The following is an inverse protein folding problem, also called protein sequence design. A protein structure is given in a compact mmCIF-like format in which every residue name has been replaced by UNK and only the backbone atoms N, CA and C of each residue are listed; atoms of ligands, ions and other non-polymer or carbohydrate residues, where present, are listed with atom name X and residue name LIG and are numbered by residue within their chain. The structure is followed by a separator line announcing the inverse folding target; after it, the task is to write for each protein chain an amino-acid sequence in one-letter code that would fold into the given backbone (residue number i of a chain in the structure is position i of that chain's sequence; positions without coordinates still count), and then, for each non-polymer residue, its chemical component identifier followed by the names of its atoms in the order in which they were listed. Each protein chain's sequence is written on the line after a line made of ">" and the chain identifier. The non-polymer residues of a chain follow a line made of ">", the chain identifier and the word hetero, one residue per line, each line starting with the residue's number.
data_IF_505227263797
#
_entry.id   IF_505227263797
#
_cell.length_a   1.000
_cell.length_b   1.000
_cell.length_c   1.000
_cell.angle_alpha   90.00
_cell.angle_beta   90.00
_cell.angle_gamma   90.00
#
_symmetry.space_group_name_H-M   'P 1'
#
loop_
_entity.id
_entity.type
_entity.pdbx_description
1 polymer ?
#
# COMPACT_ATOMS: atom_id res chain seq x y z
N UNK A 1 5.16 -12.68 -3.55
CA UNK A 1 5.93 -11.23 -3.83
C UNK A 1 6.73 -11.23 -4.74
N UNK A 2 6.59 -10.47 -5.79
CA UNK A 2 7.45 -10.44 -7.35
C UNK A 2 8.82 -10.12 -7.13
N UNK A 3 9.04 -9.79 -6.05
CA UNK A 3 10.52 -8.82 -5.61
C UNK A 3 10.95 -9.13 -4.69
N UNK A 4 10.80 -10.13 -4.02
CA UNK A 4 11.38 -10.94 -2.60
C UNK A 4 11.49 -9.63 -1.49
N UNK A 5 10.44 -8.89 -1.43
CA UNK A 5 10.12 -7.57 -0.63
C UNK A 5 11.17 -6.65 -0.73
N UNK A 6 11.82 -6.58 -1.63
CA UNK A 6 13.39 -5.93 -2.16
C UNK A 6 12.98 -3.97 -2.20
N UNK A 7 12.54 -3.25 -1.54
CA UNK A 7 12.63 -1.73 -2.34
C UNK A 7 13.58 -1.53 -3.42
N UNK A 8 14.63 -1.91 -3.13
CA UNK A 8 15.55 -1.37 -4.34
C UNK A 8 15.20 -1.88 -6.08
N UNK A 9 15.03 -3.97 -5.82
CA UNK A 9 14.18 -4.45 -6.88
C UNK A 9 13.14 -3.48 -7.33
N UNK A 10 12.45 -3.48 -6.52
CA UNK A 10 11.39 -2.72 -6.71
C UNK A 10 11.47 -1.61 -7.45
N UNK A 11 12.15 -0.85 -7.11
CA UNK A 11 12.54 0.46 -7.75
C UNK A 11 11.71 1.81 -6.98
N UNK A 12 11.52 1.11 -5.57
CA UNK A 12 10.08 2.08 -4.78
C UNK A 12 10.79 3.46 -4.26
N UNK A 13 9.86 4.30 -4.41
CA UNK A 13 10.47 5.66 -4.04
C UNK A 13 11.24 5.57 -2.85
N UNK A 14 10.81 5.02 -1.65
CA UNK A 14 11.30 5.09 -0.11
C UNK A 14 12.33 4.17 0.09
N UNK A 15 12.72 3.49 -1.19
CA UNK A 15 14.37 2.58 -1.02
C UNK A 15 15.42 3.47 -0.85
N UNK A 16 15.30 4.68 -0.83
CA UNK A 16 16.24 5.45 -0.24
C UNK A 16 16.34 5.40 1.29
N UNK A 17 15.10 5.04 1.96
CA UNK A 17 15.65 5.69 3.75
C UNK A 17 14.97 4.50 4.50
N UNK A 18 13.81 2.90 3.47
CA UNK A 18 13.70 2.44 3.91
C UNK A 18 14.50 1.30 3.41
N UNK A 19 15.05 1.26 2.39
CA UNK A 19 15.52 0.22 1.45
C UNK A 19 16.54 -1.27 2.55
N UNK A 20 17.11 -0.65 3.56
CA UNK A 20 17.99 -1.20 4.40
C UNK A 20 17.45 -2.01 5.42
N UNK A 21 16.28 -2.09 5.55
CA UNK A 21 15.14 -2.64 6.66
C UNK A 21 15.19 -4.12 6.52
N UNK A 22 15.55 -4.92 7.95
CA UNK A 22 15.08 -6.12 7.64
C UNK A 22 13.84 -7.11 6.68
N UNK A 23 14.38 -8.00 6.34
CA UNK A 23 13.53 -8.28 5.38
C UNK A 23 11.85 -8.77 6.35
N UNK A 24 12.03 -9.24 7.43
CA UNK A 24 11.22 -9.06 8.29
C UNK A 24 10.00 -7.84 8.54
N UNK A 25 11.05 -6.99 8.80
CA UNK A 25 10.06 -5.07 8.27
C UNK A 25 9.08 -5.50 7.22
N UNK A 26 10.20 -5.32 6.31
CA UNK A 26 9.88 -5.02 4.78
C UNK A 26 8.65 -6.12 4.41
N UNK A 27 8.39 -7.11 4.92
CA UNK A 27 7.26 -8.44 4.59
C UNK A 27 6.43 -8.30 5.37
N UNK A 28 6.56 -7.72 6.40
CA UNK A 28 5.37 -7.81 7.58
C UNK A 28 3.68 -7.34 7.25
N UNK A 29 3.75 -6.20 5.95
CA UNK A 29 2.34 -5.96 5.49
C UNK A 29 2.76 -5.84 4.18
N UNK A 30 1.54 -5.82 3.21
CA UNK A 30 1.74 -5.69 1.70
C UNK A 30 2.16 -4.48 1.78
N UNK A 31 2.23 -4.05 0.09
CA UNK A 31 2.56 -2.89 -0.05
C UNK A 31 1.77 -1.88 -0.62
N UNK A 32 1.91 -0.46 -0.77
CA UNK A 32 1.01 0.10 -1.41
C UNK A 32 2.06 1.70 -1.76
N UNK A 33 1.59 2.22 -2.87
CA UNK A 33 2.36 3.66 -3.01
C UNK A 33 1.38 4.67 -2.31
N UNK A 34 1.42 6.03 -2.06
CA UNK A 34 0.04 6.49 -1.42
C UNK A 34 0.34 8.15 -2.04
N UNK A 35 -0.56 8.35 -2.04
CA UNK A 35 -1.00 9.93 -2.57
C UNK A 35 -2.10 10.72 -2.40
N UNK A 36 -3.08 10.01 -1.23
CA UNK A 36 -4.32 10.45 -1.38
C UNK A 36 -4.03 12.34 -0.27
N UNK A 37 -5.40 12.52 -0.40
CA UNK A 37 -5.57 13.70 -0.32
C UNK A 37 -5.24 14.01 0.74
N UNK A 38 -5.24 13.43 1.76
CA UNK A 38 -5.13 13.95 3.62
C UNK A 38 -3.85 13.06 4.02
N UNK A 39 -2.63 13.69 5.03
CA UNK A 39 -1.94 12.63 5.50
C UNK A 39 -0.34 12.89 4.69
N UNK A 40 0.40 12.86 5.76
CA UNK A 40 1.90 12.83 4.77
C UNK A 40 1.98 12.15 3.28
N UNK A 41 2.55 13.33 2.51
CA UNK A 41 3.45 12.49 1.44
C UNK A 41 4.62 12.77 1.14
N UNK A 42 5.02 11.72 -0.01
CA UNK A 42 6.36 11.76 -0.37
C UNK A 42 7.48 10.76 0.96
N UNK A 43 8.60 11.51 1.62
CA UNK A 43 9.52 10.95 2.11
C UNK A 43 8.87 10.90 3.44
N UNK A 44 8.00 11.94 4.19
CA UNK A 44 7.74 11.59 5.44
C UNK A 44 6.27 10.49 5.34
N UNK A 45 5.95 10.13 4.18
CA UNK A 45 5.02 8.83 4.13
C UNK A 45 5.63 7.30 4.26
N UNK A 46 6.79 7.33 4.30
CA UNK A 46 7.39 6.49 4.17
C UNK A 46 7.57 5.45 5.07
N UNK A 47 7.55 4.02 4.85
CA UNK A 47 7.65 2.97 5.94
C UNK A 47 6.62 3.14 6.92
N UNK A 48 5.49 4.16 6.56
CA UNK A 48 4.15 4.22 7.63
C UNK A 48 2.89 3.41 7.38
N UNK A 49 2.23 3.05 8.27
CA UNK A 49 1.13 1.89 7.89
C UNK A 49 0.06 2.63 7.81
N UNK A 50 -1.40 1.90 6.90
CA UNK A 50 -2.81 2.33 6.45
C UNK A 50 -3.60 1.00 6.80
N UNK A 51 -4.17 1.53 7.65
CA UNK A 51 -5.54 0.61 7.58
C UNK A 51 -6.58 1.21 6.43
N UNK A 52 -6.47 0.04 5.73
CA UNK A 52 -7.22 0.73 4.22
C UNK A 52 -8.55 -0.59 4.50
N UNK A 53 -9.75 -0.21 4.20
CA UNK A 53 -11.13 -0.41 4.08
C UNK A 53 -11.63 -0.11 2.53
N UNK A 54 -12.47 -1.41 2.36
CA UNK A 54 -13.22 -1.56 0.79
C UNK A 54 -14.46 -1.20 1.56
N UNK A 55 -14.86 -0.19 0.87
CA UNK A 55 -16.37 0.84 1.23
C UNK A 55 -17.31 -0.33 0.91
N UNK A 56 -17.21 -1.15 0.07
CA UNK A 56 -18.38 -1.82 -0.73
C UNK A 56 -18.44 -3.02 -0.15
N UNK A 57 -17.53 -3.64 0.70
CA UNK A 57 -17.73 -4.88 1.39
C UNK A 57 -17.57 -4.77 2.98
N UNK A 58 -16.70 -4.00 2.86
CA UNK A 58 -16.23 -3.34 4.39
C UNK A 58 -14.84 -4.31 4.84
N UNK A 59 -14.46 -5.14 4.03
CA UNK A 59 -13.14 -5.97 3.92
C UNK A 59 -12.15 -4.61 4.72
N UNK A 60 -10.64 -5.25 5.26
CA UNK A 60 -9.85 -4.41 6.08
C UNK A 60 -9.11 -5.30 5.87
N UNK A 61 -7.28 -4.80 5.55
CA UNK A 61 -6.12 -4.53 5.85
C UNK A 61 -5.21 -3.35 5.84
N UNK A 62 -4.00 -4.05 7.01
CA UNK A 62 -3.08 -3.11 7.34
C UNK A 62 -1.82 -3.36 5.60
N UNK A 63 -1.73 -2.19 5.07
CA UNK A 63 -0.73 -1.75 3.93
C UNK A 63 0.65 -0.84 4.83
N UNK A 64 1.89 -0.99 4.14
CA UNK A 64 2.81 -0.09 4.39
C UNK A 64 2.79 0.60 3.26
N UNK A 65 3.56 2.00 3.31
CA UNK A 65 3.72 2.82 2.25
C UNK A 65 4.96 2.59 2.22
N UNK A 66 5.64 2.39 0.71
CA UNK A 66 6.54 2.35 0.21
C UNK A 66 7.11 3.20 -0.82
N UNK A 67 5.96 3.38 -1.48
CA UNK A 67 6.37 4.60 -2.85
C UNK A 67 5.06 5.45 -2.71
N UNK A 68 5.52 6.66 -3.58
CA UNK A 68 4.72 7.15 -3.99
C UNK A 68 3.88 7.29 -5.37
N UNK A 69 2.59 8.07 -5.63
CA UNK A 69 1.59 7.88 -6.77
C UNK A 69 1.36 9.24 -6.83
N UNK A 70 0.73 8.94 -8.30
CA UNK A 70 -0.33 10.22 -8.79
C UNK A 70 -1.03 10.41 -9.10
N UNK A 71 -2.21 9.44 -8.78
CA UNK A 71 -3.31 9.37 -9.06
C UNK A 71 -4.63 9.94 -8.15
N UNK A 72 -3.92 10.58 -7.08
CA UNK A 72 -4.82 10.98 -5.96
C UNK A 72 -5.66 10.00 -4.69
N UNK A 73 -4.87 8.85 -5.04
CA UNK A 73 -5.11 7.46 -3.84
C UNK A 73 -4.34 6.64 -3.07
N UNK A 74 -4.16 6.04 -3.17
CA UNK A 74 -3.43 4.14 -2.94
C UNK A 74 -3.17 3.55 -4.30
N UNK A 75 -1.56 3.69 -4.41
CA UNK A 75 -1.55 2.02 -5.34
C UNK A 75 -1.63 0.79 -4.70
N UNK A 76 -2.17 -0.08 -4.29
CA UNK A 76 -1.55 -1.29 -3.66
C UNK A 76 -1.26 -2.43 -4.63
N UNK A 77 -0.15 -2.72 -4.07
CA UNK A 77 -0.19 -4.13 -4.60
C UNK A 77 -0.98 -5.01 -4.31
N UNK A 78 -0.97 -5.88 -5.78
CA UNK A 78 -2.82 -6.52 -6.00
C UNK A 78 -2.72 -7.95 -4.99
N UNK A 79 -1.40 -8.85 -4.94
CA UNK A 79 -1.57 -10.54 -4.47
C UNK A 79 -1.62 -9.93 -2.94
N UNK A 80 -0.84 -8.85 -2.37
CA UNK A 80 -0.82 -8.64 -1.01
C UNK A 80 -1.95 -7.56 -0.10
N UNK A 81 -2.54 -6.62 -1.12
CA UNK A 81 -3.33 -6.09 -0.64
C UNK A 81 -4.93 -6.17 -1.42
N UNK A 82 -4.75 -5.70 -2.65
CA UNK A 82 -6.11 -5.88 -3.65
C UNK A 82 -7.05 -6.78 -3.32
N UNK A 83 -6.10 -7.84 -3.40
CA UNK A 83 -7.01 -9.59 -3.82
C UNK A 83 -7.27 -9.98 -2.18
N UNK A 84 -6.90 -9.19 -1.25
CA UNK A 84 -7.41 -9.48 0.00
C UNK A 84 -8.77 -8.76 0.46
N UNK A 85 -9.27 -7.59 -0.02
CA UNK A 85 -9.65 -6.43 0.41
C UNK A 85 -11.42 -6.40 -1.17
N UNK A 86 -10.66 -7.08 -2.40
CA UNK A 86 -11.53 -6.97 -3.47
C UNK A 86 -12.55 -8.57 -2.91
N UNK A 87 -13.21 -8.75 -2.02
CA UNK A 87 -14.15 -9.79 -1.47
C UNK A 87 -15.20 -10.09 -2.61
N UNK A 88 -15.45 -9.56 -3.22
CA UNK A 88 -16.80 -9.49 -4.25
C UNK A 88 -16.22 -9.58 -5.73
N UNK A 89 -15.08 -8.95 -5.84
CA UNK A 89 -14.57 -8.92 -7.31
C UNK A 89 -14.65 -7.51 -7.94
N UNK A 90 -15.73 -6.75 -7.65
CA UNK A 90 -15.98 -5.51 -8.53
C UNK A 90 -14.66 -4.72 -8.66
N UNK A 91 -14.07 -4.37 -7.72
CA UNK A 91 -12.82 -3.48 -7.71
C UNK A 91 -12.13 -3.99 -8.86
N UNK A 92 -11.68 -5.19 -9.12
CA UNK A 92 -10.78 -5.86 -10.35
C UNK A 92 -11.22 -5.31 -11.72
N UNK A 93 -12.90 -5.70 -11.56
CA UNK A 93 -13.87 -5.55 -12.65
C UNK A 93 -13.84 -4.40 -13.47
N UNK A 94 -13.55 -3.39 -12.17
CA UNK A 94 -13.76 -1.95 -12.45
C UNK A 94 -12.26 -1.02 -12.29
N UNK A 95 -11.66 -1.96 -12.50
CA UNK A 95 -9.83 -1.34 -12.55
C UNK A 95 -9.38 -0.54 -11.29
N UNK A 96 -10.52 -0.42 -10.19
CA UNK A 96 -10.17 0.77 -8.80
C UNK A 96 -11.20 0.20 -7.64
N UNK A 97 -10.98 0.07 -6.72
CA UNK A 97 -11.61 0.18 -5.19
C UNK A 97 -11.84 1.71 -4.81
N UNK A 98 -12.96 1.31 -4.40
CA UNK A 98 -13.40 2.62 -3.33
C UNK A 98 -13.16 2.39 -1.63
N UNK A 99 -12.28 3.14 -1.21
CA UNK A 99 -11.64 2.21 0.04
C UNK A 99 -11.60 3.82 0.78
N UNK A 100 -11.73 3.86 1.96
CA UNK A 100 -11.25 4.65 3.03
C UNK A 100 -10.10 3.84 3.72
N UNK A 101 -9.36 5.26 4.02
CA UNK A 101 -7.51 4.88 4.95
C UNK A 101 -7.65 5.47 6.09
N UNK A 102 -7.20 4.76 6.94
CA UNK A 102 -6.28 5.49 7.85
C UNK A 102 -5.31 5.42 8.57
N UNK A 103 -3.98 6.69 9.15
CA UNK A 103 -2.58 5.91 9.61
C UNK A 103 -2.75 4.99 10.94
N UNK A 104 -2.08 4.14 11.05
CA UNK A 104 -1.64 3.53 11.76
C UNK A 104 -0.50 2.69 12.91
N UNK A 105 -0.57 3.00 14.13
CA UNK A 105 0.81 3.76 14.88
C UNK A 105 1.79 2.49 14.46
#
# INVERSE_FOLDING_TARGET
>A
EQNNWDLYTASAYCSTWDGGRSLAWRSKYGWTAFCGPAGPRGQESCGKCLLVTNTATGAQITARIVDQCSNGGLDPDYDTVVSRIDTNGLGVQQGHLIVNYGFDD
#
